data_IF_222434498092
#
_entry.id   IF_222434498092
#
_cell.length_a   1.000
_cell.length_b   1.000
_cell.length_c   1.000
_cell.angle_alpha   90.00
_cell.angle_beta   90.00
_cell.angle_gamma   90.00
#
_symmetry.space_group_name_H-M   'P 1'
#
loop_
_entity.id
_entity.type
_entity.pdbx_description
1 polymer ?
#
# COMPACT_ATOMS: atom_id res chain seq x y z
N UNK A 1 17.38 8.70 24.93
CA UNK A 1 16.03 7.76 24.00
C UNK A 1 15.82 6.51 23.97
N UNK A 2 14.66 6.08 24.40
CA UNK A 2 14.82 4.47 24.36
C UNK A 2 14.71 3.85 22.97
N UNK A 3 15.33 2.60 23.19
CA UNK A 3 15.79 2.00 22.11
C UNK A 3 14.51 1.37 21.52
N UNK A 4 14.59 1.38 20.25
CA UNK A 4 13.44 0.72 19.37
C UNK A 4 13.16 -0.69 19.55
N UNK A 5 11.89 -1.32 19.61
CA UNK A 5 11.89 -2.55 19.68
C UNK A 5 12.47 -3.88 18.82
N UNK A 6 12.95 -3.31 17.75
CA UNK A 6 13.45 -3.86 16.58
C UNK A 6 15.19 -4.19 16.65
N UNK A 7 15.53 -3.40 18.08
CA UNK A 7 17.10 -3.36 17.67
C UNK A 7 17.05 -5.12 19.03
N UNK A 8 15.83 -5.27 19.77
CA UNK A 8 16.44 -6.51 21.04
C UNK A 8 14.85 -7.77 20.64
N UNK A 9 14.04 -7.20 19.64
CA UNK A 9 13.03 -8.07 18.94
C UNK A 9 13.59 -9.19 18.76
N UNK A 10 12.71 -10.15 19.81
CA UNK A 10 13.26 -11.60 19.99
C UNK A 10 12.82 -12.71 18.27
N UNK A 11 13.62 -13.40 17.80
CA UNK A 11 13.05 -14.14 16.71
C UNK A 11 11.91 -15.41 17.26
N UNK A 12 10.67 -15.19 16.58
CA UNK A 12 9.61 -16.18 17.31
C UNK A 12 9.08 -16.81 16.14
N UNK A 13 7.73 -17.51 16.49
CA UNK A 13 6.70 -17.75 15.31
C UNK A 13 5.59 -17.21 15.37
N UNK A 14 5.61 -16.69 13.65
CA UNK A 14 4.52 -16.06 13.49
C UNK A 14 3.16 -16.50 13.63
N UNK A 15 2.63 -17.34 13.36
CA UNK A 15 1.26 -18.15 13.32
C UNK A 15 0.99 -19.40 13.44
N UNK A 16 -0.06 -20.26 14.05
CA UNK A 16 0.19 -21.46 13.69
C UNK A 16 -0.13 -21.37 12.17
N UNK A 17 -1.05 -20.39 11.34
CA UNK A 17 -1.84 -20.51 10.41
C UNK A 17 -0.60 -20.80 9.27
N UNK A 18 0.42 -20.98 9.54
CA UNK A 18 1.58 -20.45 8.56
C UNK A 18 1.68 -21.45 7.75
N UNK A 19 1.61 -22.87 7.35
CA UNK A 19 1.19 -23.67 6.78
C UNK A 19 0.07 -23.59 5.75
N UNK A 20 -1.43 -22.82 6.19
CA UNK A 20 -2.03 -22.95 5.36
C UNK A 20 -1.93 -21.29 4.14
N UNK A 21 -1.16 -20.67 4.61
CA UNK A 21 -0.89 -19.44 3.75
C UNK A 21 -0.85 -19.25 2.43
N UNK A 22 -1.01 -20.28 1.35
CA UNK A 22 -1.44 -20.60 0.10
C UNK A 22 -3.01 -20.60 0.33
N UNK A 23 -3.95 -21.21 1.02
CA UNK A 23 -5.01 -21.34 0.58
C UNK A 23 -5.42 -19.80 1.53
N UNK A 24 -4.91 -19.21 2.44
CA UNK A 24 -5.46 -18.07 2.65
C UNK A 24 -5.54 -16.56 1.28
N UNK A 25 -4.35 -16.46 0.89
CA UNK A 25 -3.88 -15.91 -0.24
C UNK A 25 -4.55 -16.45 -1.41
N UNK A 26 -5.13 -17.66 -1.52
CA UNK A 26 -6.29 -17.55 -3.06
C UNK A 26 -7.41 -17.07 -2.84
N UNK A 27 -7.66 -17.69 -1.44
CA UNK A 27 -9.12 -17.25 -0.94
C UNK A 27 -8.73 -15.26 -0.86
N UNK A 28 -8.03 -14.91 -0.58
CA UNK A 28 -8.18 -13.79 -0.29
C UNK A 28 -7.74 -12.92 -2.02
N UNK A 29 -7.24 -13.69 -3.11
CA UNK A 29 -7.24 -13.13 -4.41
C UNK A 29 -8.62 -13.06 -4.78
N UNK A 30 -9.43 -14.12 -4.54
CA UNK A 30 -10.61 -14.55 -5.15
C UNK A 30 -11.82 -13.67 -4.46
N UNK A 31 -11.76 -13.48 -3.30
CA UNK A 31 -12.15 -12.26 -2.80
C UNK A 31 -12.59 -11.24 -3.28
N UNK A 32 -11.23 -10.68 -3.68
CA UNK A 32 -10.76 -9.63 -4.43
C UNK A 32 -11.20 -9.70 -5.56
N UNK A 33 -11.45 -10.52 -6.74
CA UNK A 33 -12.01 -10.60 -7.73
C UNK A 33 -13.44 -10.03 -8.08
N UNK A 34 -13.78 -11.32 -7.09
CA UNK A 34 -15.70 -10.96 -6.94
C UNK A 34 -16.07 -9.42 -6.59
N UNK A 35 -15.41 -9.12 -5.29
CA UNK A 35 -15.58 -7.60 -4.77
C UNK A 35 -15.27 -6.68 -6.17
N UNK A 36 -14.37 -7.28 -6.75
CA UNK A 36 -14.03 -6.23 -8.44
C UNK A 36 -15.36 -6.10 -9.18
N UNK A 37 -15.56 -7.20 -9.26
CA UNK A 37 -16.73 -7.33 -10.35
C UNK A 37 -18.12 -6.96 -9.57
N UNK A 38 -18.58 -7.09 -8.65
CA UNK A 38 -19.66 -6.39 -8.19
C UNK A 38 -19.55 -4.68 -7.92
N UNK A 39 -18.17 -4.26 -8.11
CA UNK A 39 -17.91 -3.06 -8.00
C UNK A 39 -18.53 -2.34 -9.38
N UNK A 40 -17.65 -3.29 -10.13
CA UNK A 40 -18.10 -2.38 -11.75
C UNK A 40 -19.25 -2.59 -12.19
N UNK A 41 -19.84 -4.15 -11.83
CA UNK A 41 -20.88 -4.20 -12.55
C UNK A 41 -22.74 -3.80 -11.46
N UNK A 42 -22.44 -3.41 -10.39
CA UNK A 42 -23.12 -3.15 -9.14
C UNK A 42 -23.12 -1.64 -8.92
N UNK A 43 -22.01 -1.39 -8.22
CA UNK A 43 -22.14 -0.33 -7.10
C UNK A 43 -21.62 0.83 -8.12
N UNK A 44 -20.76 0.89 -8.91
CA UNK A 44 -20.63 1.86 -9.56
C UNK A 44 -21.03 2.60 -10.73
N UNK A 45 -21.87 2.03 -11.49
CA UNK A 45 -23.36 2.29 -11.93
C UNK A 45 -24.54 3.47 -10.99
N UNK A 46 -24.77 2.52 -9.84
CA UNK A 46 -25.09 3.20 -9.07
C UNK A 46 -24.89 4.36 -8.45
N UNK A 47 -23.32 4.45 -8.16
CA UNK A 47 -23.12 5.62 -7.38
C UNK A 47 -23.10 6.57 -8.26
N UNK A 48 -22.38 6.22 -9.47
CA UNK A 48 -22.05 7.51 -10.33
C UNK A 48 -22.74 7.06 -11.84
N UNK A 49 -24.05 7.04 -11.59
CA UNK A 49 -24.87 6.66 -12.88
C UNK A 49 -24.62 7.58 -14.37
N UNK A 50 -24.83 8.57 -13.79
CA UNK A 50 -24.48 9.77 -14.90
C UNK A 50 -23.28 10.07 -15.72
N UNK A 51 -22.04 10.06 -14.72
CA UNK A 51 -20.47 9.65 -14.71
C UNK A 51 -19.79 8.46 -15.39
N UNK A 52 -21.19 7.82 -14.93
CA UNK A 52 -20.25 5.78 -15.29
C UNK A 52 -21.11 5.84 -16.93
N UNK A 53 -22.55 6.23 -17.14
CA UNK A 53 -22.97 6.20 -18.47
C UNK A 53 -22.08 6.77 -19.63
N UNK A 54 -21.35 8.15 -19.29
CA UNK A 54 -20.47 8.74 -20.17
C UNK A 54 -19.38 8.12 -19.78
N UNK A 55 -18.81 7.08 -19.33
CA UNK A 55 -17.53 6.52 -19.48
C UNK A 55 -17.82 5.02 -20.29
N UNK A 56 -19.06 4.68 -19.94
CA UNK A 56 -19.47 3.58 -20.98
C UNK A 56 -19.47 3.66 -22.41
N UNK A 57 -19.70 4.97 -22.77
CA UNK A 57 -19.66 5.51 -23.74
C UNK A 57 -18.68 6.09 -24.89
N UNK A 58 -18.08 5.59 -25.92
CA UNK A 58 -17.36 5.83 -26.08
C UNK A 58 -15.47 5.27 -25.67
N UNK A 59 -14.58 5.38 -26.54
CA UNK A 59 -12.97 5.00 -26.22
C UNK A 59 -12.54 5.02 -24.83
N UNK A 60 -13.60 4.89 -24.02
CA UNK A 60 -12.82 5.62 -22.17
C UNK A 60 -12.52 4.51 -21.10
N UNK A 61 -12.09 3.66 -22.12
CA UNK A 61 -12.33 2.05 -20.98
C UNK A 61 -10.74 2.34 -20.08
N UNK A 62 -10.00 3.10 -20.36
CA UNK A 62 -8.88 3.43 -19.39
C UNK A 62 -9.02 4.30 -18.17
N UNK A 63 -10.27 5.24 -18.36
CA UNK A 63 -10.62 6.16 -17.14
C UNK A 63 -11.77 5.35 -16.88
N UNK A 64 -12.83 4.21 -17.16
CA UNK A 64 -13.39 3.27 -16.57
C UNK A 64 -13.05 2.51 -15.69
N UNK A 65 -11.71 1.86 -16.21
CA UNK A 65 -10.62 1.03 -15.29
C UNK A 65 -10.24 1.60 -14.01
N UNK A 66 -9.36 2.80 -14.46
CA UNK A 66 -9.00 3.56 -13.32
C UNK A 66 -10.06 3.86 -12.17
N UNK A 67 -11.45 4.28 -12.64
CA UNK A 67 -12.18 4.33 -11.16
C UNK A 67 -12.54 3.72 -10.54
N UNK A 68 -12.51 2.11 -11.17
CA UNK A 68 -12.79 0.85 -10.61
C UNK A 68 -11.69 0.66 -9.64
N UNK A 69 -10.43 0.89 -9.96
CA UNK A 69 -9.44 0.42 -9.30
C UNK A 69 -8.88 1.18 -8.02
N UNK A 70 -9.18 2.51 -8.65
CA UNK A 70 -9.16 3.01 -6.97
C UNK A 70 -10.24 2.95 -6.07
N UNK A 71 -11.30 2.70 -6.00
CA UNK A 71 -12.72 2.58 -5.46
C UNK A 71 -12.45 0.93 -4.66
N UNK A 72 -11.58 0.39 -5.26
CA UNK A 72 -11.46 -0.89 -5.21
C UNK A 72 -9.78 -1.04 -4.32
N UNK A 73 -9.32 -0.13 -4.63
CA UNK A 73 -8.29 0.18 -3.29
C UNK A 73 -8.41 0.66 -2.46
N UNK A 74 -9.52 1.55 -2.35
CA UNK A 74 -9.92 1.92 -0.74
C UNK A 74 -10.79 0.83 -0.16
N UNK A 75 -11.96 0.04 -0.99
CA UNK A 75 -12.19 -0.69 -0.05
C UNK A 75 -11.89 -2.10 0.13
N UNK A 76 -10.74 -1.99 -0.14
CA UNK A 76 -9.70 -3.21 0.25
C UNK A 76 -8.91 -2.81 1.51
N UNK A 77 -8.22 -1.59 1.47
CA UNK A 77 -7.06 -1.13 1.77
C UNK A 77 -7.13 -0.08 3.05
N UNK A 78 -8.80 0.01 3.48
CA UNK A 78 -9.28 0.90 4.11
C UNK A 78 -9.62 0.34 5.25
N UNK A 79 -10.20 -0.99 5.25
CA UNK A 79 -10.57 -1.47 6.06
C UNK A 79 -9.45 -2.73 7.14
N UNK A 80 -8.43 -2.97 5.82
CA UNK A 80 -6.92 -3.55 6.24
C UNK A 80 -6.11 -2.77 6.96
N UNK A 81 -6.35 -1.29 6.73
CA UNK A 81 -5.63 -0.16 8.32
C UNK A 81 -6.13 -0.47 9.16
N UNK A 82 -7.57 0.06 9.15
CA UNK A 82 -8.47 0.19 10.46
C UNK A 82 -8.36 -1.20 11.65
N UNK A 83 -8.22 -2.41 10.64
CA UNK A 83 -8.70 -3.72 11.52
C UNK A 83 -6.92 -3.79 11.74
N UNK A 84 -5.71 -3.68 10.82
CA UNK A 84 -4.77 -3.95 11.09
C UNK A 84 -3.77 -3.24 12.16
N UNK A 85 -4.32 -1.53 12.23
CA UNK A 85 -3.91 -0.69 12.79
C UNK A 85 -3.30 -1.34 14.55
N UNK A 86 -4.46 -1.71 15.21
CA UNK A 86 -4.47 -2.21 16.20
C UNK A 86 -3.34 -3.06 16.78
N UNK A 87 -3.17 -4.73 15.70
CA UNK A 87 -2.25 -5.17 15.82
C UNK A 87 -0.50 -5.23 15.33
N UNK A 88 -0.90 -4.24 14.26
CA UNK A 88 0.38 -3.06 14.00
C UNK A 88 1.19 -2.33 15.24
N UNK A 89 0.22 -1.63 15.95
CA UNK A 89 0.53 -0.68 16.86
C UNK A 89 1.01 -1.55 18.45
N UNK A 90 0.28 -2.49 18.37
CA UNK A 90 0.76 -3.28 19.61
C UNK A 90 2.32 -4.06 19.24
N UNK A 91 1.88 -4.50 17.90
CA UNK A 91 3.55 -5.43 17.87
C UNK A 91 4.46 -4.50 17.98
N UNK A 92 4.15 -2.81 16.94
CA UNK A 92 5.52 -2.59 17.16
C UNK A 92 6.12 -1.21 18.31
N UNK A 93 5.05 -1.04 19.28
CA UNK A 93 5.36 -0.24 20.21
C UNK A 93 5.51 -1.14 21.87
N UNK A 94 4.46 -2.07 21.90
CA UNK A 94 4.39 -2.59 23.11
C UNK A 94 5.39 -3.53 23.08
N UNK A 95 5.74 -4.11 24.21
CA UNK A 95 6.13 -5.53 25.00
C UNK A 95 5.64 -7.00 24.16
N UNK A 96 4.98 -6.71 23.64
CA UNK A 96 3.53 -7.99 23.41
C UNK A 96 4.27 -8.80 22.20
N UNK A 97 4.63 -10.24 22.40
CA UNK A 97 4.59 -10.65 21.53
C UNK A 97 3.81 -11.45 20.27
N UNK A 98 4.21 -11.51 19.49
CA UNK A 98 3.11 -12.52 18.14
C UNK A 98 2.21 -13.51 18.73
N UNK A 99 2.54 -13.87 19.55
CA UNK A 99 1.60 -15.06 20.72
C UNK A 99 0.52 -14.19 21.00
N UNK A 100 1.05 -13.38 21.76
CA UNK A 100 -0.12 -12.57 22.31
C UNK A 100 -1.33 -12.19 21.83
N UNK A 101 -2.71 -12.50 22.56
CA UNK A 101 -4.04 -12.67 22.44
C UNK A 101 -4.34 -11.22 21.92
N UNK A 102 -4.81 -11.19 20.91
CA UNK A 102 -5.39 -9.78 19.86
C UNK A 102 -6.94 -8.91 21.00
N UNK A 103 -7.06 -10.01 21.46
CA UNK A 103 -8.54 -9.29 22.59
C UNK A 103 -7.54 -9.04 24.58
N UNK A 104 -7.65 -8.57 24.91
CA UNK A 104 -7.47 -8.67 26.42
C UNK A 104 -8.91 -8.89 26.86
N UNK A 105 -8.98 -10.23 27.61
CA UNK A 105 -10.03 -10.42 28.08
C UNK A 105 -11.12 -11.70 27.53
N UNK A 106 -10.45 -12.69 26.84
CA UNK A 106 -11.00 -14.24 25.72
C UNK A 106 -10.31 -14.25 26.50
N UNK A 107 -10.23 -15.10 27.81
CA UNK A 107 -9.45 -16.05 28.78
C UNK A 107 -9.99 -17.39 28.37
N UNK A 108 -11.20 -17.92 27.76
CA UNK A 108 -11.46 -19.11 26.83
C UNK A 108 -11.51 -19.27 25.67
N UNK A 109 -10.47 -20.50 24.84
CA UNK A 109 -10.70 -21.25 23.90
C UNK A 109 -10.61 -20.53 22.58
N UNK A 110 -8.98 -20.45 22.21
CA UNK A 110 -9.22 -20.22 20.67
C UNK A 110 -8.58 -18.46 20.50
N UNK A 111 -8.08 -18.18 21.42
CA UNK A 111 -8.17 -16.43 21.49
C UNK A 111 -6.86 -16.25 19.93
N UNK A 112 -7.50 -15.58 18.90
CA UNK A 112 -6.50 -14.81 17.34
C UNK A 112 -5.37 -14.32 18.28
N UNK A 113 -4.71 -14.81 17.89
CA UNK A 113 -3.16 -14.06 17.75
C UNK A 113 -2.66 -13.25 17.22
N UNK A 114 -2.02 -11.55 17.92
CA UNK A 114 -1.83 -10.52 17.00
C UNK A 114 -0.96 -11.24 15.62
N UNK A 115 -0.44 -12.56 15.72
CA UNK A 115 0.28 -12.76 14.98
C UNK A 115 -0.61 -13.71 13.93
N UNK A 116 -1.59 -14.04 13.66
CA UNK A 116 -2.34 -14.90 13.50
C UNK A 116 -3.35 -13.59 12.33
N UNK A 117 -3.72 -12.13 13.01
CA UNK A 117 -3.82 -11.79 12.52
C UNK A 117 -2.96 -10.84 11.51
N UNK A 118 -1.58 -10.81 11.90
CA UNK A 118 -0.74 -10.10 11.05
C UNK A 118 -0.48 -10.50 9.67
N UNK A 119 -0.07 -11.89 10.11
CA UNK A 119 -0.39 -13.13 8.53
C UNK A 119 -1.17 -12.84 7.88
N UNK A 120 -2.62 -13.12 8.17
CA UNK A 120 -3.74 -12.37 7.33
C UNK A 120 -3.97 -11.48 6.78
N UNK A 121 -3.80 -10.64 7.37
CA UNK A 121 -2.92 -9.44 6.53
C UNK A 121 -2.52 -9.07 5.68
N UNK A 122 -1.53 -9.44 6.03
CA UNK A 122 -0.29 -9.41 5.07
C UNK A 122 -0.67 -10.23 3.45
N UNK A 123 -1.56 -11.57 3.72
CA UNK A 123 -1.25 -12.39 2.92
C UNK A 123 -2.85 -11.39 1.96
N UNK A 124 -3.80 -10.48 2.54
CA UNK A 124 -4.75 -9.73 1.85
C UNK A 124 -3.92 -8.85 1.28
N UNK A 125 -3.45 -8.46 2.01
CA UNK A 125 -2.31 -7.01 1.24
C UNK A 125 -1.56 -7.42 -0.15
N UNK A 126 -0.70 -8.53 0.02
CA UNK A 126 -0.27 -8.67 -0.79
C UNK A 126 -0.96 -9.40 -2.31
N UNK A 127 -2.50 -10.34 -1.74
CA UNK A 127 -3.74 -10.62 -2.58
C UNK A 127 -4.10 -9.40 -3.46
N UNK A 128 -4.32 -8.28 -3.02
CA UNK A 128 -4.50 -7.18 -3.41
C UNK A 128 -3.37 -6.71 -4.88
N UNK A 129 -2.26 -7.02 -4.85
CA UNK A 129 -1.45 -6.05 -5.71
C UNK A 129 -1.10 -7.45 -6.82
N UNK A 130 -1.49 -8.44 -6.49
CA UNK A 130 -1.51 -9.74 -7.25
C UNK A 130 -2.39 -8.96 -8.20
N UNK A 131 -3.14 -8.79 -7.41
CA UNK A 131 -5.15 -8.75 -8.01
C UNK A 131 -4.98 -7.44 -9.15
N UNK A 132 -4.40 -6.43 -8.91
CA UNK A 132 -3.64 -5.27 -9.41
C UNK A 132 -2.69 -5.52 -10.77
N UNK A 133 -1.74 -6.18 -10.48
CA UNK A 133 -0.56 -6.40 -11.63
C UNK A 133 -1.66 -7.82 -12.70
N UNK A 134 -2.64 -8.64 -11.91
CA UNK A 134 -2.76 -9.18 -12.80
C UNK A 134 -4.14 -8.37 -14.08
N UNK A 135 -4.76 -7.56 -13.71
CA UNK A 135 -5.89 -7.37 -14.10
C UNK A 135 -5.52 -5.71 -14.64
N UNK A 136 -4.55 -4.92 -14.23
CA UNK A 136 -4.15 -3.52 -14.54
C UNK A 136 -2.97 -3.13 -14.66
N UNK A 137 -1.94 -4.30 -14.91
CA UNK A 137 -0.71 -3.84 -14.98
C UNK A 137 -0.29 -3.42 -16.43
N UNK A 138 -1.76 -3.12 -17.71
CA UNK A 138 -1.51 -1.97 -18.74
C UNK A 138 -1.55 -0.39 -18.74
N UNK A 139 -1.82 -0.34 -17.22
CA UNK A 139 -2.62 1.00 -16.87
C UNK A 139 -0.73 1.34 -16.41
N UNK A 140 -0.64 0.41 -15.59
CA UNK A 140 0.56 0.86 -14.61
C UNK A 140 2.36 1.22 -15.73
N UNK A 141 2.90 2.13 -15.28
CA UNK A 141 4.18 2.52 -15.54
C UNK A 141 5.23 0.75 -15.28
N UNK A 142 6.04 0.88 -16.03
CA UNK A 142 7.34 -0.05 -16.02
C UNK A 142 8.12 0.09 -14.03
N UNK A 143 7.56 0.97 -13.38
CA UNK A 143 8.20 1.22 -12.17
C UNK A 143 7.05 0.92 -11.02
N UNK A 144 6.01 1.77 -11.30
CA UNK A 144 5.25 1.03 -10.78
C UNK A 144 4.86 -0.61 -10.71
N UNK A 145 4.93 -1.42 -11.56
CA UNK A 145 5.16 -2.82 -11.93
C UNK A 145 6.13 -3.32 -11.13
N UNK A 146 6.95 -3.10 -11.51
CA UNK A 146 8.18 -3.43 -10.38
C UNK A 146 8.45 -3.21 -9.05
N UNK A 147 8.43 -2.06 -8.19
CA UNK A 147 7.63 -1.90 -7.68
C UNK A 147 6.11 -2.74 -6.69
N UNK A 148 5.40 -3.25 -7.09
CA UNK A 148 4.57 -4.15 -6.78
C UNK A 148 5.04 -5.38 -6.87
N UNK A 149 6.08 -5.67 -7.41
CA UNK A 149 6.52 -7.21 -7.50
C UNK A 149 7.25 -7.23 -6.38
N UNK A 150 8.29 -6.18 -6.33
CA UNK A 150 9.15 -6.55 -5.39
C UNK A 150 8.45 -6.27 -4.02
N UNK A 151 7.44 -5.57 -3.59
CA UNK A 151 6.14 -5.77 -2.56
C UNK A 151 5.60 -7.32 -2.08
N UNK A 152 5.38 -7.64 -3.41
CA UNK A 152 4.81 -8.91 -3.11
C UNK A 152 6.45 -10.17 -2.66
N UNK A 153 7.30 -9.90 -3.67
CA UNK A 153 8.49 -10.68 -3.01
C UNK A 153 8.60 -10.48 -1.76
N UNK A 154 9.24 -9.32 -1.45
CA UNK A 154 9.31 -8.73 0.38
C UNK A 154 8.58 -9.29 1.24
N UNK A 155 7.14 -9.04 1.16
CA UNK A 155 6.27 -9.55 1.75
C UNK A 155 6.03 -11.52 2.49
N UNK A 156 5.66 -12.11 0.80
CA UNK A 156 6.08 -12.92 1.23
C UNK A 156 7.15 -14.11 1.51
N UNK A 157 8.20 -13.29 1.35
CA UNK A 157 9.92 -13.87 2.09
C UNK A 157 9.50 -13.71 3.66
N UNK A 158 9.61 -12.13 3.69
CA UNK A 158 9.17 -12.27 5.22
C UNK A 158 8.59 -13.14 6.02
N UNK A 159 7.29 -13.29 5.77
CA UNK A 159 6.49 -15.39 6.00
C UNK A 159 6.87 -16.05 5.95
N UNK A 160 7.42 -16.14 4.22
CA UNK A 160 8.63 -17.59 4.59
C UNK A 160 9.51 -18.00 5.47
N UNK A 161 10.34 -16.96 5.91
CA UNK A 161 11.23 -16.56 6.76
C UNK A 161 10.76 -17.46 8.34
N UNK A 162 9.88 -17.44 8.44
CA UNK A 162 9.21 -17.83 9.93
C UNK A 162 9.34 -19.93 9.52
N UNK A 163 9.58 -20.52 8.93
CA UNK A 163 9.46 -22.00 8.65
C UNK A 163 10.56 -22.44 9.20
N UNK A 164 11.54 -21.91 8.99
CA UNK A 164 12.74 -22.39 9.77
C UNK A 164 13.81 -20.80 10.41
N UNK A 165 13.08 -20.75 12.11
CA UNK A 165 14.06 -19.84 12.35
C UNK A 165 14.95 -20.07 12.63
N UNK A 166 15.68 -21.17 13.07
CA UNK A 166 17.18 -21.45 13.41
C UNK A 166 18.07 -21.09 12.10
N UNK A 167 17.27 -21.27 10.58
CA UNK A 167 18.38 -21.05 9.93
C UNK A 167 18.00 -19.64 9.69
N UNK A 168 17.08 -18.88 10.31
CA UNK A 168 16.83 -17.82 9.66
C UNK A 168 16.57 -16.64 10.93
N UNK A 169 17.37 -16.24 12.04
CA UNK A 169 17.73 -15.22 12.75
C UNK A 169 16.47 -14.06 12.97
N UNK A 170 16.47 -13.87 11.54
CA UNK A 170 16.23 -12.26 11.01
C UNK A 170 15.07 -12.03 10.89
N UNK A 171 13.87 -13.06 11.07
CA UNK A 171 12.68 -13.40 10.04
C UNK A 171 11.77 -12.31 10.57
N UNK A 172 11.66 -12.26 12.04
CA UNK A 172 11.00 -11.19 12.97
C UNK A 172 11.05 -9.57 12.81
N UNK A 173 12.93 -9.33 12.49
CA UNK A 173 13.27 -8.29 11.95
C UNK A 173 12.45 -8.03 10.91
N UNK A 174 12.82 -8.62 9.94
CA UNK A 174 12.24 -8.29 8.63
C UNK A 174 10.73 -8.14 8.11
N UNK A 175 10.00 -9.01 9.13
CA UNK A 175 8.68 -8.93 9.36
C UNK A 175 8.01 -6.87 10.07
N UNK A 176 9.09 -7.54 10.86
CA UNK A 176 9.07 -5.94 11.57
C UNK A 176 8.96 -5.27 10.85
N UNK A 177 10.14 -5.02 9.66
CA UNK A 177 10.03 -3.44 8.82
C UNK A 177 9.43 -4.06 7.72
N UNK A 178 8.21 -5.07 7.42
CA UNK A 178 7.46 -5.03 6.70
C UNK A 178 6.48 -4.37 6.55
N UNK A 179 5.99 -4.64 8.27
CA UNK A 179 4.49 -3.73 8.57
C UNK A 179 4.73 -2.15 8.63
N UNK A 180 6.01 -1.71 9.08
CA UNK A 180 6.35 -0.68 9.12
C UNK A 180 5.91 0.11 7.56
N UNK A 181 6.94 -0.32 6.85
CA UNK A 181 6.93 -0.24 5.12
C UNK A 181 5.19 -0.37 4.70
N UNK A 182 4.62 -1.28 4.98
CA UNK A 182 2.88 -1.23 4.62
C UNK A 182 2.43 -0.08 4.98
N UNK A 183 2.77 0.20 6.67
CA UNK A 183 1.96 1.09 7.36
C UNK A 183 2.18 2.55 6.16
N UNK A 184 3.15 2.86 6.20
CA UNK A 184 3.68 3.58 5.47
C UNK A 184 3.46 4.07 4.31
N UNK A 185 3.23 2.77 3.64
CA UNK A 185 2.37 2.91 2.23
C UNK A 185 1.42 3.53 2.00
N UNK A 186 0.71 2.35 2.91
CA UNK A 186 -0.86 2.78 3.02
C UNK A 186 -1.04 3.58 3.39
N UNK A 187 -0.90 4.86 4.09
CA UNK A 187 -0.64 6.28 4.93
C UNK A 187 -0.97 7.07 4.06
N UNK A 188 0.21 6.57 2.85
CA UNK A 188 0.73 7.19 1.66
C UNK A 188 -0.75 7.65 0.38
N UNK A 189 -0.68 6.03 -0.20
CA UNK A 189 -1.79 6.38 -1.32
C UNK A 189 -3.13 6.10 -0.90
N UNK A 190 -3.54 5.89 0.06
CA UNK A 190 -5.41 6.12 0.72
C UNK A 190 -5.76 7.81 0.02
N UNK A 191 -4.85 9.15 0.35
CA UNK A 191 -4.95 10.20 0.00
C UNK A 191 -5.11 10.44 -1.15
N UNK A 192 -3.91 9.81 -1.94
CA UNK A 192 -3.45 10.01 -3.66
C UNK A 192 -4.73 9.37 -4.37
N UNK A 193 -5.24 8.11 -3.58
CA UNK A 193 -6.46 7.42 -5.00
C UNK A 193 -8.03 8.34 -4.44
N UNK A 194 -8.07 8.75 -3.14
CA UNK A 194 -9.37 9.63 -3.14
C UNK A 194 -9.28 10.46 -3.55
N UNK A 195 -7.99 11.80 -3.70
CA UNK A 195 -7.46 12.49 -4.75
C UNK A 195 -8.03 12.33 -6.69
N UNK A 196 -7.75 10.95 -6.69
CA UNK A 196 -7.83 10.82 -8.35
C UNK A 196 -9.77 10.39 -8.58
N UNK A 197 -10.20 9.57 -7.42
CA UNK A 197 -11.36 9.85 -7.47
C UNK A 197 -12.29 10.95 -7.94
N UNK A 198 -12.10 12.11 -6.52
CA UNK A 198 -12.71 12.74 -6.37
C UNK A 198 -12.54 13.93 -7.94
N UNK A 199 -11.71 13.77 -8.48
CA UNK A 199 -11.11 14.44 -9.69
C UNK A 199 -11.83 13.55 -11.12
N UNK A 200 -12.08 12.51 -10.56
CA UNK A 200 -12.36 11.85 -12.00
C UNK A 200 -13.60 12.49 -12.20
N UNK A 201 -14.75 12.66 -11.03
CA UNK A 201 -16.34 12.72 -10.56
C UNK A 201 -16.57 13.83 -10.40
N UNK A 202 -15.38 15.23 -9.95
CA UNK A 202 -15.89 16.50 -10.19
C UNK A 202 -14.94 17.69 -11.10
N UNK A 203 -15.37 18.25 -12.14
CA UNK A 203 -14.61 18.71 -13.02
C UNK A 203 -14.74 20.21 -12.55
N UNK A 204 -14.23 20.19 -11.29
CA UNK A 204 -13.67 21.58 -11.28
C UNK A 204 -12.45 22.17 -11.08
N UNK A 205 -11.71 22.90 -12.08
CA UNK A 205 -9.98 23.16 -12.63
C UNK A 205 -9.50 23.91 -11.26
N UNK A 206 -9.81 24.60 -10.47
CA UNK A 206 -8.98 25.09 -9.51
C UNK A 206 -9.18 24.09 -7.96
N UNK A 207 -10.58 23.67 -7.64
CA UNK A 207 -10.42 22.76 -6.56
C UNK A 207 -9.79 21.26 -7.10
N UNK A 208 -9.73 20.89 -7.68
CA UNK A 208 -8.66 19.25 -8.42
C UNK A 208 -7.52 19.64 -8.36
N UNK A 209 -6.90 21.27 -8.69
CA UNK A 209 -5.84 21.27 -8.88
C UNK A 209 -5.28 21.48 -7.56
N UNK A 210 -5.78 22.20 -6.60
CA UNK A 210 -5.26 22.43 -5.00
C UNK A 210 -5.68 21.10 -4.50
N UNK A 211 -6.17 20.13 -4.81
CA UNK A 211 -6.16 18.93 -3.69
C UNK A 211 -4.99 17.86 -4.59
N UNK A 212 -4.36 18.16 -6.06
CA UNK A 212 -3.58 17.64 -6.84
C UNK A 212 -2.21 18.23 -5.88
N UNK A 213 -2.43 19.12 -5.89
CA UNK A 213 -0.54 19.71 -5.26
C UNK A 213 -0.44 19.55 -3.34
N UNK A 214 -1.60 19.45 -2.91
CA UNK A 214 -1.36 18.67 -1.39
C UNK A 214 -1.34 17.28 -1.40
N UNK A 215 -2.08 16.43 -2.35
CA UNK A 215 -1.42 15.11 -2.01
C UNK A 215 0.02 15.46 -2.92
N UNK A 216 0.27 16.08 -3.93
CA UNK A 216 1.85 15.64 -3.89
C UNK A 216 2.89 16.20 -2.72
N UNK A 217 2.39 17.43 -1.72
CA UNK A 217 3.33 17.37 -0.95
C UNK A 217 3.12 16.30 0.37
N UNK A 218 1.48 15.73 0.01
CA UNK A 218 1.63 14.39 1.19
C UNK A 218 2.83 13.34 0.97
N UNK A 219 2.53 12.92 -0.57
CA UNK A 219 3.50 11.88 -1.00
C UNK A 219 4.70 12.34 -0.83
N UNK A 220 5.58 13.72 -0.92
CA UNK A 220 6.73 14.42 -0.90
C UNK A 220 7.43 13.79 0.64
N UNK A 221 6.52 14.27 1.44
CA UNK A 221 6.34 14.12 2.94
C UNK A 221 6.58 12.59 3.39
N UNK A 222 5.65 11.72 3.30
CA UNK A 222 5.28 10.20 2.99
C UNK A 222 6.77 9.73 3.15
N UNK A 223 7.45 10.32 1.63
CA UNK A 223 8.39 9.30 0.97
C UNK A 223 9.73 9.77 2.14
N UNK A 224 10.16 11.14 2.76
CA UNK A 224 10.82 11.75 3.09
C UNK A 224 10.77 11.06 4.69
N UNK A 225 9.78 10.62 5.36
CA UNK A 225 9.19 9.91 6.56
C UNK A 225 10.16 8.82 7.01
N UNK A 226 9.55 8.20 5.37
CA UNK A 226 9.92 6.62 5.32
C UNK A 226 11.31 6.11 5.12
N UNK A 227 11.59 7.43 4.29
CA UNK A 227 13.85 7.03 3.89
C UNK A 227 13.76 7.44 5.51
N UNK A 228 13.60 8.47 6.55
CA UNK A 228 14.10 9.05 7.70
C UNK A 228 13.89 7.41 8.69
N UNK A 229 12.89 6.83 8.71
CA UNK A 229 12.19 6.15 9.54
C UNK A 229 12.97 4.76 9.40
N UNK A 230 13.28 4.55 7.80
CA UNK A 230 13.97 3.32 7.54
C UNK A 230 15.82 2.86 7.65
N UNK A 231 16.01 4.64 7.59
CA UNK A 231 17.72 4.76 7.78
C UNK A 231 17.76 4.50 9.21
N UNK A 232 16.75 4.97 10.59
CA UNK A 232 16.95 5.24 11.47
C UNK A 232 17.04 3.67 12.14
N UNK A 233 15.70 2.45 11.36
CA UNK A 233 15.70 1.51 12.31
C UNK A 233 16.73 0.33 11.75
N UNK A 234 16.97 0.82 10.25
CA UNK A 234 18.26 0.32 9.80
C UNK A 234 19.43 0.17 10.34
N UNK A 235 19.91 1.76 10.84
CA UNK A 235 21.53 2.01 11.43
C UNK A 235 21.01 1.36 12.75
N UNK A 236 19.90 1.15 13.70
CA UNK A 236 19.87 0.44 14.75
C UNK A 236 19.78 -1.24 14.92
N UNK A 237 19.29 -1.24 13.65
CA UNK A 237 19.32 -3.15 13.70
C UNK A 237 20.78 -3.70 13.26
N UNK A 238 21.59 -2.51 11.78
CA UNK A 238 22.08 -3.10 11.57
C UNK A 238 22.93 -4.58 11.43
N UNK A 239 23.61 -4.09 12.93
CA UNK A 239 24.48 -5.65 12.89
C UNK A 239 23.82 -7.17 12.98
N UNK A 240 22.42 -7.16 13.47
CA UNK A 240 21.79 -8.49 13.75
C UNK A 240 21.57 -9.09 11.81
N UNK A 241 21.43 -7.85 11.02
CA UNK A 241 21.31 -8.17 9.77
C UNK A 241 22.05 -9.22 9.01
N UNK A 242 21.80 -10.16 8.38
CA UNK A 242 22.44 -10.91 7.67
C UNK A 242 23.06 -10.32 6.30
N UNK A 243 24.18 -10.52 5.50
CA UNK A 243 24.73 -9.34 4.61
C UNK A 243 23.78 -9.69 3.42
N UNK A 244 23.28 -10.43 2.54
CA UNK A 244 21.86 -10.79 1.96
C UNK A 244 21.33 -9.44 2.19
N UNK A 245 20.46 -9.12 3.43
CA UNK A 245 19.56 -8.16 3.28
C UNK A 245 19.94 -6.84 3.82
N UNK A 246 21.28 -6.76 4.16
CA UNK A 246 22.24 -5.73 3.97
C UNK A 246 22.11 -4.62 2.91
N UNK A 247 22.24 -5.81 1.92
CA UNK A 247 22.23 -5.52 0.16
C UNK A 247 20.67 -5.19 -0.41
N UNK A 248 19.81 -6.18 -0.04
CA UNK A 248 18.67 -6.68 -0.86
C UNK A 248 17.56 -4.98 -0.32
N UNK A 249 17.65 -4.86 1.25
CA UNK A 249 16.65 -3.94 1.57
C UNK A 249 16.77 -2.39 1.15
N UNK A 250 18.17 -1.90 1.07
CA UNK A 250 18.61 -0.47 0.43
C UNK A 250 18.23 -0.77 -0.99
N UNK A 251 17.92 -1.56 -2.02
CA UNK A 251 17.71 -1.74 -3.05
C UNK A 251 16.24 -1.38 -3.44
N UNK A 252 15.66 -2.17 -2.67
CA UNK A 252 13.62 -2.14 -2.23
C UNK A 252 13.59 -0.76 -1.77
N UNK A 253 14.23 -0.08 -1.19
CA UNK A 253 13.92 0.93 -0.52
C UNK A 253 14.22 2.04 -1.54
N UNK A 254 14.97 2.27 -2.52
CA UNK A 254 15.65 2.68 -3.74
C UNK A 254 14.29 2.73 -4.91
N UNK A 255 13.91 1.48 -5.04
CA UNK A 255 12.82 1.42 -6.06
C UNK A 255 11.46 1.98 -5.43
N UNK A 256 10.97 1.64 -3.90
CA UNK A 256 10.62 2.13 -3.55
C UNK A 256 10.20 3.90 -3.55
N UNK A 257 10.97 4.85 -2.94
CA UNK A 257 11.21 5.97 -3.39
C UNK A 257 11.12 6.31 -4.87
N UNK A 258 11.72 6.16 -5.99
CA UNK A 258 11.54 6.40 -7.41
C UNK A 258 9.89 6.18 -7.70
N UNK A 259 9.38 5.05 -7.21
CA UNK A 259 7.83 5.14 -7.61
C UNK A 259 7.04 6.25 -6.47
N UNK A 260 7.29 6.55 -5.39
CA UNK A 260 6.79 7.52 -5.11
C UNK A 260 7.42 9.14 -5.57
N UNK A 261 8.59 9.55 -6.27
CA UNK A 261 8.89 10.70 -6.97
C UNK A 261 8.12 10.27 -8.43
N UNK A 262 7.54 9.10 -8.97
CA UNK A 262 7.16 9.27 -10.03
C UNK A 262 5.76 9.90 -9.83
N UNK A 263 5.10 9.34 -8.93
CA UNK A 263 3.66 9.62 -8.59
C UNK A 263 3.42 10.93 -7.81
N UNK A 264 4.39 11.65 -7.23
CA UNK A 264 4.47 12.90 -7.20
C UNK A 264 4.91 14.30 -8.52
N UNK A 265 5.73 13.61 -9.33
CA UNK A 265 5.88 14.27 -10.44
C UNK A 265 4.37 14.69 -11.38
N UNK A 266 3.75 13.16 -11.44
CA UNK A 266 2.22 12.79 -11.93
C UNK A 266 1.49 13.60 -11.58
N UNK A 267 1.35 13.99 -10.06
CA UNK A 267 0.61 14.76 -9.21
C UNK A 267 0.82 16.31 -9.62
N UNK A 268 2.14 16.58 -9.43
CA UNK A 268 2.73 18.31 -9.99
C UNK A 268 2.27 18.06 -11.43
N UNK A 269 2.70 17.72 -12.41
CA UNK A 269 2.22 18.14 -13.75
C UNK A 269 0.38 18.53 -14.00
N UNK A 270 -0.04 17.21 -12.91
CA UNK A 270 -1.72 17.26 -13.45
C UNK A 270 -2.28 18.68 -12.85
N UNK A 271 -1.41 18.81 -11.89
CA UNK A 271 -1.68 20.10 -11.04
C UNK A 271 -1.75 21.27 -11.92
N UNK A 272 -0.35 21.43 -12.38
CA UNK A 272 -0.37 22.10 -13.41
C UNK A 272 -1.11 22.80 -14.83
N UNK A 273 -1.21 21.40 -15.29
CA UNK A 273 -2.27 21.56 -16.66
C UNK A 273 -3.33 22.15 -16.47
N UNK A 274 -4.21 21.99 -15.08
CA UNK A 274 -5.53 23.10 -14.90
C UNK A 274 -5.67 24.05 -14.13
N UNK A 275 -4.30 25.14 -14.02
CA UNK A 275 -4.03 25.82 -13.12
C UNK A 275 -4.07 27.24 -14.06
N UNK A 276 -5.44 27.99 -14.31
CA UNK A 276 -5.75 29.29 -14.86
C UNK A 276 -4.31 30.00 -15.37
N UNK A 277 -3.53 30.18 -15.17
CA UNK A 277 -2.61 31.02 -15.43
C UNK A 277 -1.52 29.73 -16.66
N UNK A 278 -1.48 28.73 -16.68
CA UNK A 278 -0.90 27.48 -17.59
C UNK A 278 -1.25 28.07 -18.32
N UNK A 279 -2.87 28.05 -18.88
CA UNK A 279 -3.62 27.91 -19.79
C UNK A 279 -3.61 29.38 -20.43
N UNK A 280 -3.90 30.04 -19.47
CA UNK A 280 -3.36 31.41 -20.55
C UNK A 280 -2.11 31.89 -20.55
N UNK A 281 -1.19 31.13 -20.72
CA UNK A 281 0.56 31.38 -20.95
C UNK A 281 -0.02 30.87 -22.43
N UNK A 282 -0.90 29.41 -22.31
CA UNK A 282 -0.48 28.69 -23.62
C UNK A 282 -1.75 29.22 -25.02
N UNK A 283 -2.96 30.15 -24.78
CA UNK A 283 -3.70 30.53 -25.17
C UNK A 283 -2.92 31.90 -25.59
N UNK A 284 -1.99 32.51 -24.66
CA UNK A 284 -1.55 33.70 -25.32
C UNK A 284 -0.08 33.60 -26.04
N UNK A 285 0.35 32.86 -26.50
CA UNK A 285 1.16 31.79 -26.84
C UNK A 285 1.30 31.67 -28.53
N UNK A 286 -0.30 31.72 -28.88
CA UNK A 286 -1.15 31.06 -30.41
C UNK A 286 -1.22 32.73 -31.10
N UNK A 287 -0.19 33.04 -31.52
CA UNK A 287 0.08 34.71 -32.44
C UNK A 287 -1.06 34.82 -33.62
N UNK A 288 -1.80 33.74 -33.50
CA UNK A 288 -2.94 33.97 -34.90
C UNK A 288 -4.42 34.15 -33.97
N UNK A 289 -4.32 35.48 -33.89
CA UNK A 289 -5.74 35.99 -34.02
C UNK A 289 -5.68 37.72 -34.22
#
# INVERSE_FOLDING_TARGET
MAEPKIATVANQALSVLLPYGTLIFCSSVLAIILVSDGLERWLLPRLYGKVWAALRHGDKQRRRHALTRHHLFLLVMLPLSLVGAYPTFDFLVTRDDLSAPLAAGHQHRTSVTIGDSLFTLTHIYTAYYLFELCFYYKFSSAIVIVHHIGLIIVAQVALVLFVDLQAHPEATMEFYMCLIWGLLDITVKVPQFSAMIVRQVKDSDRTSARIAYACCAWVLLGAMVQVAVTAYLLNRSWSRWRLTWRIVVPIILSLWISTQLEVAFKLARMARFKHPRARRDIEGSNPER
#
